data_IF_801375414481
#
_entry.id   IF_801375414481
#
_cell.length_a   1.000
_cell.length_b   1.000
_cell.length_c   1.000
_cell.angle_alpha   90.00
_cell.angle_beta   90.00
_cell.angle_gamma   90.00
#
_symmetry.space_group_name_H-M   'P 1'
#
loop_
_entity.id
_entity.type
_entity.pdbx_description
1 polymer ?
#
# COMPACT_ATOMS: atom_id res chain seq x y z
N UNK A 1 -55.95 -39.38 -30.55
CA UNK A 1 -55.39 -38.44 -31.39
C UNK A 1 -55.02 -37.42 -30.95
N UNK A 2 -53.90 -37.03 -30.06
CA UNK A 2 -53.27 -36.20 -29.38
C UNK A 2 -52.21 -34.93 -30.25
N UNK A 3 -52.56 -33.82 -30.60
CA UNK A 3 -51.45 -33.00 -31.45
C UNK A 3 -51.24 -32.45 -30.30
N UNK A 4 -49.68 -32.38 -30.52
CA UNK A 4 -48.20 -32.18 -29.84
C UNK A 4 -48.60 -30.00 -29.71
N UNK A 5 -49.20 -29.65 -29.26
CA UNK A 5 -48.89 -27.80 -29.63
C UNK A 5 -47.39 -27.20 -29.56
N UNK A 6 -47.28 -26.98 -30.90
CA UNK A 6 -46.11 -25.88 -30.97
C UNK A 6 -46.08 -24.79 -30.28
N UNK A 7 -46.08 -24.35 -29.21
CA UNK A 7 -46.42 -23.11 -28.49
C UNK A 7 -45.18 -22.66 -28.21
N UNK A 8 -43.77 -22.37 -28.90
CA UNK A 8 -42.84 -22.17 -28.37
C UNK A 8 -42.22 -20.80 -29.00
N UNK A 9 -42.69 -20.48 -30.06
CA UNK A 9 -42.89 -19.18 -30.94
C UNK A 9 -43.95 -17.83 -30.39
N UNK A 10 -43.38 -16.83 -29.49
CA UNK A 10 -43.43 -15.35 -29.26
C UNK A 10 -42.70 -14.84 -27.89
N UNK A 11 -42.38 -15.25 -26.89
CA UNK A 11 -42.39 -14.86 -26.26
C UNK A 11 -40.99 -13.93 -25.41
N UNK A 12 -40.27 -13.68 -26.45
CA UNK A 12 -39.44 -13.27 -26.60
C UNK A 12 -38.93 -12.14 -27.44
N UNK A 13 -39.52 -11.16 -26.94
CA UNK A 13 -39.18 -9.59 -28.02
C UNK A 13 -37.98 -9.57 -27.97
N UNK A 14 -37.11 -9.59 -28.96
CA UNK A 14 -35.60 -10.04 -28.63
C UNK A 14 -34.75 -9.08 -27.94
N UNK A 15 -34.30 -9.90 -27.13
CA UNK A 15 -32.97 -8.84 -26.39
C UNK A 15 -31.83 -8.25 -27.51
N UNK A 16 -31.93 -6.80 -27.95
CA UNK A 16 -30.92 -6.39 -28.77
C UNK A 16 -29.38 -6.42 -28.67
N UNK A 17 -29.25 -6.77 -28.16
CA UNK A 17 -27.92 -7.35 -27.58
C UNK A 17 -27.52 -8.69 -28.08
N UNK A 18 -28.32 -9.81 -27.92
CA UNK A 18 -28.03 -11.24 -28.34
C UNK A 18 -28.82 -11.03 -29.89
N UNK A 19 -29.02 -10.14 -30.46
CA UNK A 19 -29.42 -10.20 -31.94
C UNK A 19 -28.29 -9.43 -32.63
N UNK A 20 -27.75 -8.33 -31.81
CA UNK A 20 -25.73 -7.35 -32.20
C UNK A 20 -25.26 -8.76 -32.51
N UNK A 21 -24.83 -9.45 -31.10
CA UNK A 21 -24.23 -10.48 -31.55
C UNK A 21 -24.07 -11.61 -32.78
N UNK A 22 -25.19 -11.84 -33.05
CA UNK A 22 -25.29 -13.30 -33.88
C UNK A 22 -24.89 -12.41 -35.12
N UNK A 23 -25.54 -10.52 -35.64
CA UNK A 23 -24.88 -10.27 -36.95
C UNK A 23 -23.75 -9.63 -36.93
N UNK A 24 -23.18 -9.70 -35.35
CA UNK A 24 -21.48 -9.40 -35.57
C UNK A 24 -20.95 -10.66 -36.28
N UNK A 25 -21.59 -12.10 -35.64
CA UNK A 25 -20.55 -13.31 -35.87
C UNK A 25 -20.75 -13.47 -37.04
N UNK A 26 -22.31 -12.99 -37.56
CA UNK A 26 -22.48 -13.09 -39.19
C UNK A 26 -21.13 -12.33 -40.34
N UNK A 27 -21.39 -11.06 -39.98
CA UNK A 27 -20.32 -10.25 -40.71
C UNK A 27 -18.99 -10.77 -40.23
N UNK A 28 -18.43 -11.23 -39.40
CA UNK A 28 -17.31 -11.82 -39.52
C UNK A 28 -16.98 -13.00 -39.92
N UNK A 29 -18.16 -13.91 -40.18
CA UNK A 29 -17.80 -14.85 -41.11
C UNK A 29 -17.66 -14.56 -42.42
N UNK A 30 -18.55 -13.80 -42.88
CA UNK A 30 -18.70 -13.59 -44.43
C UNK A 30 -17.43 -12.69 -44.72
N UNK A 31 -16.10 -12.40 -43.67
CA UNK A 31 -15.31 -11.44 -43.73
C UNK A 31 -15.47 -10.02 -44.55
N UNK A 32 -16.81 -9.28 -44.05
CA UNK A 32 -17.12 -8.09 -44.02
C UNK A 32 -15.61 -7.01 -43.01
N UNK A 33 -15.24 -5.84 -43.75
CA UNK A 33 -14.11 -5.45 -43.37
C UNK A 33 -14.75 -3.97 -42.47
N UNK A 34 -14.48 -4.07 -41.10
CA UNK A 34 -15.26 -3.70 -39.51
C UNK A 34 -13.95 -2.66 -39.27
N UNK A 35 -13.33 -2.61 -39.66
CA UNK A 35 -11.51 -1.71 -39.05
C UNK A 35 -11.61 -0.69 -38.64
N UNK A 36 -12.41 -0.23 -39.81
CA UNK A 36 -12.24 0.87 -40.02
C UNK A 36 -13.56 2.57 -39.99
N UNK A 37 -13.55 2.63 -38.31
CA UNK A 37 -15.03 3.23 -38.57
C UNK A 37 -14.95 4.45 -39.48
N UNK A 38 -13.96 5.76 -40.10
CA UNK A 38 -13.96 6.33 -41.07
C UNK A 38 -14.26 5.95 -41.87
N UNK A 39 -14.49 4.80 -42.85
CA UNK A 39 -14.73 4.40 -44.20
C UNK A 39 -16.61 4.01 -43.70
N UNK A 40 -17.35 4.97 -44.77
CA UNK A 40 -18.76 5.47 -44.59
C UNK A 40 -19.36 3.95 -44.79
N UNK A 41 -18.53 3.41 -45.87
CA UNK A 41 -19.01 1.55 -46.29
C UNK A 41 -18.81 0.84 -45.03
N UNK A 42 -18.35 0.48 -44.12
CA UNK A 42 -17.91 0.09 -42.73
C UNK A 42 -18.90 0.66 -41.77
N UNK A 43 -19.47 1.82 -41.89
CA UNK A 43 -20.25 2.68 -40.85
C UNK A 43 -21.45 2.44 -41.05
N UNK A 44 -22.27 1.92 -42.39
CA UNK A 44 -23.26 1.76 -42.67
C UNK A 44 -23.37 -0.12 -42.08
N UNK A 45 -22.53 -0.81 -42.57
CA UNK A 45 -22.09 -1.97 -42.10
C UNK A 45 -22.46 -2.31 -39.91
N UNK A 46 -21.63 -1.56 -39.84
CA UNK A 46 -22.14 -0.98 -38.02
C UNK A 46 -23.87 -0.87 -37.80
N UNK A 47 -23.86 0.41 -38.41
CA UNK A 47 -25.21 0.62 -37.81
C UNK A 47 -26.57 -0.30 -38.11
N UNK A 48 -26.16 -1.67 -39.48
CA UNK A 48 -26.97 -2.36 -39.75
C UNK A 48 -26.76 -3.58 -38.54
N UNK A 49 -25.27 -3.94 -37.83
CA UNK A 49 -25.24 -4.76 -36.70
C UNK A 49 -25.49 -4.35 -35.69
N UNK A 50 -25.31 -2.91 -35.15
CA UNK A 50 -26.34 -2.45 -34.02
C UNK A 50 -27.75 -2.18 -34.27
N UNK A 51 -28.20 -2.46 -35.40
CA UNK A 51 -29.90 -2.54 -35.28
C UNK A 51 -30.63 -2.60 -34.01
N UNK A 52 -31.52 -1.63 -33.69
CA UNK A 52 -32.23 -2.35 -32.45
C UNK A 52 -31.64 -1.62 -30.87
N UNK A 53 -30.70 -1.44 -30.82
CA UNK A 53 -29.47 -0.55 -29.66
C UNK A 53 -29.81 0.66 -29.68
N UNK A 54 -30.04 0.99 -28.62
CA UNK A 54 -30.57 2.60 -28.26
C UNK A 54 -28.91 3.49 -28.75
N UNK A 55 -28.91 4.93 -28.81
CA UNK A 55 -27.39 5.09 -28.74
C UNK A 55 -26.74 5.19 -27.77
N UNK A 56 -27.65 5.31 -26.51
CA UNK A 56 -26.55 5.58 -25.06
C UNK A 56 -26.03 4.06 -24.61
N UNK A 57 -26.44 3.22 -24.70
CA UNK A 57 -25.96 1.52 -24.68
C UNK A 57 -24.60 1.04 -25.48
N UNK A 58 -24.46 1.96 -26.77
CA UNK A 58 -23.49 1.42 -27.82
C UNK A 58 -22.09 1.37 -27.38
N UNK A 59 -22.20 2.54 -26.36
CA UNK A 59 -20.53 2.76 -25.83
C UNK A 59 -19.82 1.80 -25.23
N UNK A 60 -20.88 0.83 -24.40
CA UNK A 60 -20.93 0.21 -23.36
C UNK A 60 -20.71 -1.45 -24.26
N UNK A 61 -21.61 -1.56 -24.82
CA UNK A 61 -22.23 -2.77 -25.55
C UNK A 61 -21.01 -3.27 -26.58
N UNK A 62 -20.73 -2.46 -27.54
CA UNK A 62 -20.06 -2.58 -28.91
C UNK A 62 -18.47 -3.07 -28.00
N UNK A 63 -17.61 -2.47 -27.23
CA UNK A 63 -16.54 -2.98 -26.76
C UNK A 63 -16.47 -4.39 -25.87
N UNK A 64 -17.16 -4.42 -25.56
CA UNK A 64 -17.30 -5.46 -24.25
C UNK A 64 -17.75 -6.67 -24.85
N UNK A 65 -18.79 -6.43 -26.05
CA UNK A 65 -18.82 -7.48 -26.74
C UNK A 65 -17.46 -8.42 -27.80
N UNK A 66 -17.02 -7.10 -28.61
CA UNK A 66 -15.85 -7.90 -29.89
C UNK A 66 -14.46 -7.77 -28.31
N UNK A 67 -14.32 -7.55 -27.71
CA UNK A 67 -13.29 -8.26 -26.28
C UNK A 67 -13.96 -9.57 -26.29
N UNK A 68 -15.22 -9.87 -25.56
CA UNK A 68 -15.91 -10.93 -25.35
C UNK A 68 -15.19 -12.07 -26.70
N UNK A 69 -15.99 -11.34 -27.47
CA UNK A 69 -15.50 -12.52 -28.53
C UNK A 69 -14.29 -13.07 -29.41
N UNK A 70 -12.80 -11.80 -28.49
CA UNK A 70 -11.32 -12.32 -29.00
C UNK A 70 -11.18 -13.16 -28.07
N UNK A 71 -11.96 -13.74 -26.88
CA UNK A 71 -11.42 -14.48 -25.95
C UNK A 71 -12.27 -15.89 -26.24
N UNK A 72 -13.10 -15.64 -27.18
CA UNK A 72 -13.35 -17.14 -27.58
C UNK A 72 -12.46 -17.75 -29.33
N UNK A 73 -11.99 -18.80 -28.89
CA UNK A 73 -11.16 -19.19 -29.77
C UNK A 73 -11.12 -19.51 -31.12
N UNK A 74 -13.10 -19.91 -31.19
CA UNK A 74 -13.90 -20.53 -33.01
C UNK A 74 -13.75 -18.87 -33.08
N UNK A 75 -14.03 -17.86 -32.78
CA UNK A 75 -14.26 -16.52 -33.50
C UNK A 75 -13.15 -15.35 -33.72
N UNK A 76 -12.10 -15.95 -32.96
CA UNK A 76 -10.70 -15.08 -33.05
C UNK A 76 -10.30 -15.09 -34.64
N UNK A 77 -10.12 -16.25 -35.10
CA UNK A 77 -9.37 -16.24 -36.43
C UNK A 77 -10.75 -15.30 -37.95
N UNK A 78 -11.71 -15.31 -37.18
CA UNK A 78 -12.63 -14.37 -38.32
C UNK A 78 -12.66 -13.06 -38.05
N UNK A 79 -12.43 -12.75 -36.64
CA UNK A 79 -12.64 -11.73 -36.61
C UNK A 79 -11.40 -10.58 -36.74
N UNK A 80 -10.11 -11.22 -36.58
CA UNK A 80 -9.15 -10.71 -37.13
C UNK A 80 -9.17 -10.51 -38.99
N UNK A 81 -9.56 -11.30 -39.87
CA UNK A 81 -9.60 -11.19 -40.97
C UNK A 81 -11.09 -9.52 -41.31
N UNK A 82 -11.34 -9.52 -40.36
CA UNK A 82 -12.56 -8.28 -40.68
C UNK A 82 -11.53 -7.36 -40.38
N UNK A 83 -10.13 -7.21 -39.69
CA UNK A 83 -9.41 -6.06 -39.97
C UNK A 83 -9.39 -5.25 -38.16
N UNK A 84 -10.16 -6.08 -37.32
CA UNK A 84 -9.79 -5.76 -36.30
C UNK A 84 -9.00 -6.53 -35.34
N UNK A 85 -8.36 -5.55 -34.22
CA UNK A 85 -6.95 -5.99 -33.81
C UNK A 85 -7.27 -6.24 -32.45
N UNK A 86 -7.17 -7.18 -31.44
CA UNK A 86 -7.10 -7.53 -29.85
C UNK A 86 -6.45 -6.88 -29.53
N UNK A 87 -5.25 -6.22 -29.82
CA UNK A 87 -4.29 -5.56 -28.99
C UNK A 87 -4.67 -4.62 -29.24
N UNK A 88 -5.59 -3.67 -29.82
CA UNK A 88 -5.87 -2.51 -30.28
C UNK A 88 -7.10 -2.20 -29.49
N UNK A 89 -7.61 -1.63 -28.20
CA UNK A 89 -8.87 -1.96 -27.50
C UNK A 89 -9.22 -0.52 -27.84
N UNK A 90 -8.49 0.67 -27.81
CA UNK A 90 -9.05 2.11 -28.54
C UNK A 90 -9.80 2.13 -29.87
N UNK A 91 -9.33 1.27 -30.51
CA UNK A 91 -10.17 0.41 -32.27
C UNK A 91 -11.72 0.38 -31.55
N UNK A 92 -11.29 -0.14 -30.46
CA UNK A 92 -13.23 -1.08 -29.98
C UNK A 92 -13.79 0.08 -29.90
N UNK A 93 -13.03 0.92 -29.05
CA UNK A 93 -13.81 2.32 -28.31
C UNK A 93 -14.31 3.49 -29.33
N UNK A 94 -14.08 3.44 -29.92
CA UNK A 94 -13.87 4.29 -31.24
C UNK A 94 -15.18 4.25 -31.82
N UNK A 95 -15.20 2.74 -32.16
CA UNK A 95 -16.45 2.41 -33.24
C UNK A 95 -17.74 2.86 -32.63
N UNK A 96 -18.46 3.02 -31.64
CA UNK A 96 -19.50 3.18 -30.96
C UNK A 96 -19.55 4.83 -30.85
N UNK A 97 -18.53 5.52 -30.87
CA UNK A 97 -18.57 7.32 -31.07
C UNK A 97 -19.21 7.67 -33.00
N UNK A 98 -18.60 6.93 -33.44
CA UNK A 98 -18.88 7.19 -35.05
C UNK A 98 -20.29 6.17 -35.35
N UNK A 99 -20.63 5.34 -34.98
CA UNK A 99 -22.05 4.98 -35.45
C UNK A 99 -22.95 5.80 -34.95
N UNK A 100 -22.66 5.83 -33.97
CA UNK A 100 -23.94 7.07 -33.03
C UNK A 100 -24.02 8.33 -34.14
N UNK A 101 -22.75 8.66 -34.26
CA UNK A 101 -22.76 10.33 -35.20
C UNK A 101 -23.25 10.08 -36.68
N UNK A 102 -23.00 8.98 -37.39
CA UNK A 102 -23.31 8.25 -38.57
C UNK A 102 -25.24 8.14 -38.07
N UNK A 103 -25.77 7.73 -37.45
CA UNK A 103 -26.99 7.56 -36.94
C UNK A 103 -27.83 8.87 -37.24
N UNK A 104 -27.41 9.65 -36.34
CA UNK A 104 -27.83 11.32 -36.29
C UNK A 104 -27.79 12.10 -37.53
N UNK A 105 -26.63 11.83 -38.53
CA UNK A 105 -26.49 12.57 -39.40
C UNK A 105 -27.59 11.76 -40.87
N UNK A 106 -27.77 10.65 -40.42
CA UNK A 106 -28.76 9.86 -41.65
C UNK A 106 -30.17 10.21 -41.10
N UNK A 107 -30.72 10.37 -39.97
CA UNK A 107 -31.61 10.99 -39.74
C UNK A 107 -31.76 12.06 -39.70
N UNK A 108 -30.87 13.13 -39.48
CA UNK A 108 -30.95 14.58 -39.85
C UNK A 108 -31.52 15.13 -41.26
N UNK A 109 -30.19 14.02 -42.48
CA UNK A 109 -30.32 13.83 -43.99
C UNK A 109 -32.10 14.11 -43.95
N UNK A 110 -32.51 12.82 -43.71
CA UNK A 110 -33.92 12.37 -44.11
C UNK A 110 -35.27 13.30 -43.33
N UNK A 111 -34.79 13.96 -42.49
CA UNK A 111 -35.83 15.20 -41.75
C UNK A 111 -35.92 16.66 -43.23
N UNK A 112 -34.39 16.90 -43.17
CA UNK A 112 -34.30 17.68 -44.24
C UNK A 112 -34.84 18.12 -45.45
N UNK A 113 -36.48 18.20 -45.63
CA UNK A 113 -37.07 18.82 -46.82
C UNK A 113 -37.30 20.56 -46.74
N UNK A 114 -36.88 20.97 -45.58
CA UNK A 114 -37.51 22.15 -45.15
C UNK A 114 -36.28 23.29 -45.09
N UNK A 115 -35.95 24.40 -45.73
CA UNK A 115 -34.81 25.53 -45.38
C UNK A 115 -34.41 25.88 -44.58
N UNK A 116 -35.58 25.71 -43.79
CA UNK A 116 -36.00 26.87 -42.17
C UNK A 116 -34.69 25.87 -41.54
N UNK A 117 -35.64 24.41 -41.56
CA UNK A 117 -34.57 23.48 -40.30
C UNK A 117 -33.48 23.70 -40.50
N UNK A 118 -32.57 23.53 -41.63
CA UNK A 118 -31.15 23.48 -41.74
C UNK A 118 -30.60 24.52 -40.99
N UNK A 119 -30.90 25.95 -41.19
CA UNK A 119 -29.94 26.96 -40.37
C UNK A 119 -30.22 26.47 -38.79
N UNK A 120 -31.13 26.15 -37.90
CA UNK A 120 -31.21 25.68 -36.69
C UNK A 120 -30.74 24.76 -36.57
N UNK A 121 -30.42 23.56 -37.16
CA UNK A 121 -29.50 22.42 -37.29
C UNK A 121 -28.06 22.98 -37.26
N UNK A 122 -27.88 23.85 -37.75
CA UNK A 122 -26.19 24.16 -38.30
C UNK A 122 -25.81 24.92 -36.94
N UNK A 123 -26.98 25.72 -36.35
CA UNK A 123 -26.61 26.68 -35.17
C UNK A 123 -26.52 25.83 -33.83
N UNK A 124 -27.35 24.56 -34.20
CA UNK A 124 -27.45 23.62 -33.09
C UNK A 124 -26.19 23.05 -33.03
N UNK A 125 -25.52 22.45 -34.01
CA UNK A 125 -24.27 21.50 -34.22
C UNK A 125 -23.16 22.93 -33.43
N UNK A 126 -23.05 23.84 -34.42
CA UNK A 126 -22.42 24.74 -33.38
C UNK A 126 -22.04 25.28 -32.24
N UNK A 127 -23.19 25.62 -31.54
CA UNK A 127 -22.92 25.29 -30.10
C UNK A 127 -22.72 24.22 -29.14
N UNK A 128 -23.10 22.94 -29.98
CA UNK A 128 -22.38 21.39 -29.67
C UNK A 128 -21.65 21.52 -29.42
N UNK A 129 -20.38 21.77 -30.78
CA UNK A 129 -19.24 21.52 -30.76
C UNK A 129 -18.30 22.68 -29.93
N UNK A 130 -19.23 23.56 -29.45
CA UNK A 130 -18.14 25.32 -28.79
C UNK A 130 -18.55 24.05 -27.57
N UNK A 131 -19.52 23.79 -27.30
CA UNK A 131 -19.86 22.99 -26.11
C UNK A 131 -18.52 21.71 -25.74
N UNK A 132 -18.28 21.26 -26.62
CA UNK A 132 -17.67 19.57 -26.50
C UNK A 132 -15.90 20.37 -26.74
N UNK A 133 -15.69 21.22 -27.24
CA UNK A 133 -14.43 22.48 -27.25
C UNK A 133 -14.45 22.46 -25.82
N UNK A 134 -14.92 23.22 -24.98
CA UNK A 134 -14.97 23.49 -23.42
C UNK A 134 -14.89 22.58 -22.32
N UNK A 135 -15.98 21.02 -22.82
CA UNK A 135 -15.50 20.21 -22.10
C UNK A 135 -13.89 19.50 -22.37
N UNK A 136 -13.57 19.80 -23.50
CA UNK A 136 -12.32 19.38 -24.14
C UNK A 136 -11.05 20.03 -23.23
N UNK A 137 -11.12 21.58 -23.38
CA UNK A 137 -10.45 22.23 -22.93
C UNK A 137 -10.10 21.97 -21.12
N UNK A 138 -11.62 21.56 -20.59
CA UNK A 138 -11.48 21.51 -18.82
C UNK A 138 -10.95 20.17 -18.70
N UNK A 139 -11.05 19.14 -19.75
CA UNK A 139 -10.22 17.57 -19.83
C UNK A 139 -8.54 17.89 -19.45
N UNK A 140 -8.37 19.03 -20.57
CA UNK A 140 -6.75 19.07 -20.93
C UNK A 140 -6.58 19.48 -19.88
N UNK A 141 -6.78 20.60 -18.78
CA UNK A 141 -6.17 21.48 -17.74
C UNK A 141 -6.34 20.85 -17.00
N UNK A 142 -7.41 19.67 -16.70
CA UNK A 142 -7.22 18.67 -15.57
C UNK A 142 -6.54 17.90 -15.56
N UNK A 143 -6.20 16.89 -16.48
CA UNK A 143 -4.58 16.53 -17.26
C UNK A 143 -3.43 17.21 -16.58
N UNK A 144 -3.04 18.20 -17.43
CA UNK A 144 -2.19 19.15 -16.92
C UNK A 144 -1.55 18.64 -15.25
N UNK A 145 -2.48 19.18 -14.62
CA UNK A 145 -2.54 19.48 -13.22
C UNK A 145 -2.26 17.82 -12.30
N UNK A 146 -3.27 16.52 -12.80
CA UNK A 146 -2.43 15.40 -12.72
C UNK A 146 -1.53 15.21 -12.81
N UNK A 147 -1.08 15.48 -14.57
CA UNK A 147 0.81 15.26 -14.66
C UNK A 147 1.77 16.55 -13.43
N UNK A 148 1.39 17.39 -13.04
CA UNK A 148 2.04 18.34 -12.12
C UNK A 148 1.82 17.74 -10.88
N UNK A 149 1.37 17.13 -10.51
CA UNK A 149 0.44 16.35 -9.17
C UNK A 149 1.80 14.87 -8.90
N UNK A 150 1.77 14.63 -10.16
CA UNK A 150 2.35 13.08 -10.22
C UNK A 150 3.85 13.63 -10.05
N UNK A 151 4.44 14.36 -11.06
CA UNK A 151 5.65 15.18 -10.73
C UNK A 151 5.89 15.43 -9.76
N UNK A 152 4.95 16.20 -8.69
CA UNK A 152 5.29 16.47 -7.32
C UNK A 152 5.60 15.11 -6.49
N UNK A 153 4.37 14.37 -6.57
CA UNK A 153 4.57 12.92 -5.62
C UNK A 153 6.21 12.54 -5.64
N UNK A 154 5.91 12.38 -6.84
CA UNK A 154 7.43 11.50 -7.59
C UNK A 154 8.55 11.84 -6.93
N UNK A 155 8.80 13.63 -6.87
CA UNK A 155 10.20 14.11 -6.13
C UNK A 155 9.99 13.95 -4.59
N UNK A 156 8.35 14.05 -3.91
CA UNK A 156 8.54 14.05 -2.76
C UNK A 156 8.73 12.13 -1.82
N UNK A 157 8.54 11.20 -3.24
CA UNK A 157 8.97 10.11 -2.66
C UNK A 157 10.46 9.83 -3.17
N UNK A 158 11.10 10.42 -4.55
CA UNK A 158 12.27 10.10 -4.24
C UNK A 158 13.79 11.00 -2.99
N UNK A 159 12.92 11.81 -2.51
CA UNK A 159 13.11 12.61 -1.28
C UNK A 159 13.33 11.91 0.20
N UNK A 160 11.81 10.88 0.20
CA UNK A 160 12.03 10.04 1.31
C UNK A 160 12.77 8.69 0.88
N UNK A 161 12.59 8.15 -0.28
CA UNK A 161 13.63 7.36 -0.06
C UNK A 161 15.25 7.58 0.45
N UNK A 162 15.38 8.80 -0.40
CA UNK A 162 16.65 9.24 0.30
C UNK A 162 16.89 9.37 1.76
N UNK A 163 16.06 10.03 2.62
CA UNK A 163 15.86 9.91 3.79
C UNK A 163 16.08 8.72 4.67
N UNK A 164 15.07 8.02 3.67
CA UNK A 164 15.34 6.35 4.52
C UNK A 164 16.40 5.66 4.47
N UNK A 165 17.03 5.79 3.16
CA UNK A 165 18.37 5.07 2.78
C UNK A 165 19.67 5.28 4.45
N UNK A 166 19.36 6.98 4.15
CA UNK A 166 20.30 7.92 5.37
C UNK A 166 19.70 7.50 6.55
N UNK A 167 18.88 6.72 7.12
CA UNK A 167 18.31 6.28 8.65
C UNK A 167 18.48 4.82 8.37
N UNK A 168 18.73 4.04 7.56
CA UNK A 168 19.37 2.77 7.50
C UNK A 168 20.73 2.84 7.58
N UNK A 169 21.42 3.37 7.10
CA UNK A 169 22.79 3.53 7.23
C UNK A 169 23.59 3.66 8.22
N UNK A 170 22.82 5.29 9.15
CA UNK A 170 22.53 5.64 10.88
C UNK A 170 22.17 4.55 11.75
N UNK A 171 21.48 3.27 11.32
CA UNK A 171 21.35 2.42 12.32
C UNK A 171 22.23 1.60 12.10
N UNK A 172 22.49 1.25 11.22
CA UNK A 172 23.72 -0.21 10.72
C UNK A 172 24.92 0.08 11.21
N UNK A 173 25.46 1.83 11.26
CA UNK A 173 26.59 1.88 12.12
C UNK A 173 26.33 2.07 13.57
N UNK A 174 25.11 2.32 14.04
CA UNK A 174 24.89 2.37 15.71
C UNK A 174 24.82 1.00 16.30
N UNK A 175 24.33 -0.27 15.29
CA UNK A 175 24.88 -1.09 15.77
C UNK A 175 26.27 -2.51 15.72
N UNK A 176 26.91 -2.06 14.46
CA UNK A 176 28.04 -1.92 14.46
C UNK A 176 29.00 -1.05 15.45
N UNK A 177 28.60 -0.09 15.99
CA UNK A 177 29.42 0.77 16.99
C UNK A 177 29.08 -0.01 18.40
N UNK A 178 27.40 -0.54 18.26
CA UNK A 178 27.46 -1.19 19.52
C UNK A 178 27.98 -2.43 19.93
N UNK A 179 27.98 -3.20 18.89
CA UNK A 179 28.99 -4.71 18.90
C UNK A 179 29.96 -4.59 19.39
N UNK A 180 31.05 -3.50 18.69
CA UNK A 180 32.26 -3.49 18.89
C UNK A 180 32.48 -2.80 20.22
N UNK A 181 31.94 -2.23 20.95
CA UNK A 181 31.39 -1.70 22.34
C UNK A 181 31.23 -2.99 23.58
N UNK A 182 30.46 -3.71 22.48
CA UNK A 182 30.40 -5.12 23.62
C UNK A 182 31.13 -5.53 23.85
N UNK A 183 31.76 -6.54 22.37
CA UNK A 183 33.19 -6.97 22.31
C UNK A 183 34.42 -6.90 23.04
N UNK A 184 34.18 -5.02 22.85
CA UNK A 184 35.41 -4.81 24.09
C UNK A 184 35.19 -5.12 25.41
N UNK A 185 34.35 -4.31 25.72
CA UNK A 185 33.53 -4.47 27.31
C UNK A 185 33.91 -5.83 27.71
N UNK A 186 33.21 -7.11 27.39
CA UNK A 186 33.19 -8.22 27.49
C UNK A 186 34.98 -9.01 27.60
N UNK A 187 35.91 -8.63 26.40
CA UNK A 187 37.36 -8.45 26.45
C UNK A 187 37.95 -8.11 28.01
N UNK A 188 37.75 -7.23 28.19
CA UNK A 188 38.14 -6.24 29.38
C UNK A 188 37.83 -6.82 30.36
N UNK A 189 36.06 -7.68 30.74
CA UNK A 189 36.07 -8.00 32.01
C UNK A 189 36.36 -9.63 31.93
N UNK A 190 36.57 -10.32 30.64
CA UNK A 190 37.18 -11.89 31.02
C UNK A 190 38.83 -11.56 31.14
N UNK A 191 39.27 -10.45 31.46
CA UNK A 191 40.85 -10.13 31.55
C UNK A 191 40.67 -9.69 33.00
N UNK A 192 39.74 -8.66 34.00
CA UNK A 192 39.37 -8.36 35.15
C UNK A 192 38.68 -10.08 35.71
N UNK A 193 37.80 -10.75 35.05
CA UNK A 193 37.49 -12.06 35.95
C UNK A 193 39.09 -13.01 36.42
N UNK A 194 39.70 -12.99 35.16
CA UNK A 194 41.04 -13.97 35.24
C UNK A 194 41.81 -13.57 36.31
N UNK A 195 42.24 -12.20 36.06
CA UNK A 195 42.51 -11.51 37.64
C UNK A 195 42.78 -11.63 38.83
N UNK A 196 41.06 -11.61 39.13
CA UNK A 196 40.46 -11.72 39.97
C UNK A 196 40.69 -13.14 40.68
N UNK A 197 40.40 -13.86 40.13
CA UNK A 197 40.74 -15.62 40.63
C UNK A 197 41.92 -15.71 40.66
N UNK A 198 43.10 -15.02 39.78
CA UNK A 198 44.53 -15.31 40.05
C UNK A 198 45.21 -14.77 41.06
N UNK A 199 44.09 -13.63 41.36
CA UNK A 199 44.85 -12.83 43.00
C UNK A 199 44.31 -13.21 44.08
N UNK A 200 42.97 -14.02 43.80
CA UNK A 200 42.30 -14.77 44.95
C UNK A 200 43.06 -15.99 45.05
N UNK A 201 43.38 -16.46 44.70
CA UNK A 201 44.54 -18.05 44.67
C UNK A 201 45.56 -17.58 44.94
N UNK A 202 46.22 -16.47 44.86
CA UNK A 202 47.53 -15.71 45.23
C UNK A 202 47.41 -15.24 47.51
N UNK A 203 46.20 -14.63 47.51
CA UNK A 203 46.10 -14.55 48.56
C UNK A 203 45.86 -15.43 49.32
N UNK A 204 45.98 -16.38 49.24
CA UNK A 204 45.97 -17.32 50.57
C UNK A 204 47.31 -17.27 51.10
N UNK A 205 48.56 -16.36 50.67
CA UNK A 205 49.67 -16.18 51.57
C UNK A 205 50.16 -14.76 51.81
N UNK A 206 49.55 -13.63 51.34
CA UNK A 206 49.94 -12.27 51.45
C UNK A 206 48.99 -10.94 51.69
N UNK A 207 49.75 -10.11 52.86
CA UNK A 207 48.32 -9.54 53.22
C UNK A 207 48.35 -7.77 52.47
N UNK A 208 49.31 -7.71 50.66
CA UNK A 208 48.26 -6.40 50.37
C UNK A 208 47.43 -6.67 49.52
N UNK A 209 46.07 -6.52 50.09
CA UNK A 209 44.89 -6.89 49.55
C UNK A 209 44.17 -5.62 48.56
N UNK A 210 45.32 -4.29 48.55
CA UNK A 210 45.07 -3.34 47.48
C UNK A 210 44.66 -3.55 45.81
N UNK A 211 45.86 -4.84 45.52
CA UNK A 211 45.18 -5.50 44.26
C UNK A 211 43.84 -6.33 44.16
N UNK A 212 43.61 -7.13 44.77
CA UNK A 212 42.32 -7.53 45.01
C UNK A 212 41.40 -6.69 44.65
N UNK A 213 41.26 -5.12 45.28
CA UNK A 213 40.16 -4.46 45.58
C UNK A 213 40.05 -3.38 44.15
N UNK A 214 41.33 -3.18 43.33
CA UNK A 214 41.49 -3.20 42.01
C UNK A 214 40.37 -4.42 41.21
N UNK A 215 40.73 -5.54 41.24
CA UNK A 215 40.01 -6.45 40.30
C UNK A 215 38.88 -6.29 40.91
N UNK A 216 38.25 -6.66 41.93
CA UNK A 216 36.70 -6.28 42.18
C UNK A 216 35.98 -5.18 41.22
N UNK A 217 36.70 -3.83 41.68
CA UNK A 217 36.30 -2.69 41.43
C UNK A 217 35.93 -2.68 39.98
N UNK A 218 36.86 -3.29 39.50
CA UNK A 218 37.29 -3.04 37.85
C UNK A 218 36.28 -4.42 37.03
N UNK A 219 35.68 -5.54 38.24
CA UNK A 219 35.07 -6.86 37.49
C UNK A 219 33.78 -5.91 37.87
N UNK A 220 33.20 -4.88 38.87
CA UNK A 220 31.59 -4.49 39.10
C UNK A 220 31.37 -3.72 38.14
N UNK A 221 32.65 -2.90 37.71
CA UNK A 221 32.35 -1.79 36.80
C UNK A 221 31.97 -2.37 35.14
N UNK A 222 32.85 -3.31 35.10
CA UNK A 222 32.43 -4.08 33.56
C UNK A 222 30.87 -4.68 33.36
N UNK A 223 31.03 -5.42 34.70
CA UNK A 223 29.37 -6.20 34.57
C UNK A 223 28.30 -5.16 34.17
N UNK A 224 28.49 -4.08 35.48
CA UNK A 224 27.52 -3.12 35.05
C UNK A 224 27.94 -2.31 33.81
N UNK A 225 28.28 -2.09 33.23
CA UNK A 225 29.05 -1.81 31.47
C UNK A 225 27.88 -3.03 30.95
N UNK A 226 28.42 -4.22 31.09
CA UNK A 226 27.64 -4.96 29.92
C UNK A 226 25.99 -5.37 30.41
N UNK A 227 25.97 -5.15 31.79
CA UNK A 227 24.47 -5.05 32.14
C UNK A 227 23.48 -4.08 31.44
N UNK A 228 24.25 -2.25 31.20
CA UNK A 228 23.87 -1.56 30.65
C UNK A 228 23.62 -1.68 28.78
N UNK A 229 24.62 -2.53 28.26
CA UNK A 229 24.69 -2.70 27.11
C UNK A 229 23.71 -4.44 26.75
N UNK A 230 22.95 -4.37 27.86
CA UNK A 230 21.95 -5.31 27.98
C UNK A 230 22.40 -6.87 27.15
N UNK A 231 23.87 -7.17 27.92
CA UNK A 231 24.70 -8.51 27.57
C UNK A 231 24.55 -9.04 29.64
N UNK A 232 23.80 -9.21 30.53
CA UNK A 232 24.04 -9.51 31.29
C UNK A 232 23.77 -10.97 32.14
N UNK A 233 23.22 -11.70 31.01
CA UNK A 233 23.28 -13.70 31.18
C UNK A 233 24.72 -13.63 30.66
N UNK A 234 25.03 -13.45 29.18
CA UNK A 234 26.05 -13.82 29.15
C UNK A 234 27.42 -13.65 29.51
N UNK A 235 27.34 -12.41 30.65
CA UNK A 235 28.37 -11.65 31.54
C UNK A 235 28.37 -12.67 33.00
N UNK A 236 27.30 -13.36 33.57
CA UNK A 236 27.24 -13.94 34.23
C UNK A 236 27.74 -15.30 34.01
N UNK A 237 27.11 -16.26 32.59
CA UNK A 237 27.84 -17.38 32.07
C UNK A 237 29.11 -17.42 32.04
N UNK A 238 29.67 -16.31 31.34
CA UNK A 238 30.94 -16.08 31.09
C UNK A 238 32.18 -15.98 32.70
N UNK A 239 30.92 -15.50 34.00
CA UNK A 239 31.82 -15.05 35.05
C UNK A 239 31.63 -16.20 35.90
N UNK A 240 30.54 -17.33 35.92
CA UNK A 240 30.42 -18.37 36.16
C UNK A 240 31.49 -19.34 35.76
N UNK A 241 31.51 -19.57 34.25
CA UNK A 241 32.69 -20.16 33.18
C UNK A 241 34.70 -20.18 33.75
N UNK A 242 34.52 -18.38 34.25
CA UNK A 242 36.05 -18.83 34.75
C UNK A 242 36.24 -18.35 36.08
N UNK A 243 35.30 -18.31 37.15
CA UNK A 243 35.28 -18.01 38.25
C UNK A 243 35.27 -19.60 39.20
N UNK A 244 34.21 -19.93 38.11
CA UNK A 244 34.19 -21.25 38.86
C UNK A 244 32.71 -21.16 40.02
N UNK A 245 32.01 -22.03 40.58
CA UNK A 245 30.76 -21.58 41.13
C UNK A 245 31.14 -21.56 42.46
N UNK A 246 31.67 -21.43 43.34
CA UNK A 246 31.86 -21.15 45.04
C UNK A 246 32.58 -19.42 44.65
N UNK A 247 33.60 -19.16 43.64
CA UNK A 247 33.54 -17.81 43.63
C UNK A 247 32.47 -16.94 43.06
N UNK A 248 31.86 -17.32 41.86
CA UNK A 248 30.59 -16.74 41.58
C UNK A 248 29.54 -16.84 42.44
N UNK A 249 29.22 -17.25 43.42
CA UNK A 249 28.37 -17.04 44.58
C UNK A 249 28.51 -16.13 45.68
N UNK A 250 30.10 -15.96 45.67
CA UNK A 250 30.22 -14.97 46.70
C UNK A 250 30.35 -14.13 45.89
N UNK A 251 30.73 -13.12 44.51
CA UNK A 251 30.53 -12.32 44.46
C UNK A 251 29.45 -11.50 43.39
N UNK A 252 28.59 -12.62 42.97
CA UNK A 252 27.57 -12.18 41.41
C UNK A 252 26.05 -12.70 42.89
N UNK A 253 26.33 -13.26 44.00
CA UNK A 253 24.86 -13.54 44.50
C UNK A 253 24.93 -13.70 46.09
N UNK A 254 26.13 -12.97 46.23
CA UNK A 254 26.10 -12.63 47.82
C UNK A 254 25.57 -10.63 47.70
N UNK A 255 25.74 -10.27 46.70
CA UNK A 255 25.94 -8.81 46.55
C UNK A 255 24.33 -8.36 46.10
N UNK A 256 23.48 -9.19 45.49
CA UNK A 256 21.86 -8.70 45.95
C UNK A 256 21.66 -8.89 46.94
N UNK A 257 21.64 -9.49 48.12
CA UNK A 257 21.94 -9.33 49.78
C UNK A 257 21.80 -7.86 50.11
N UNK A 258 23.14 -7.60 49.38
CA UNK A 258 23.94 -6.20 49.87
C UNK A 258 23.51 -4.87 49.53
N UNK A 259 22.41 -5.39 48.40
CA UNK A 259 21.72 -3.70 47.82
C UNK A 259 20.92 -3.14 48.66
N UNK A 260 21.07 -2.21 49.23
CA UNK A 260 20.20 -0.86 49.73
C UNK A 260 19.70 -1.30 50.83
N UNK A 261 19.69 -1.19 52.29
CA UNK A 261 18.37 -0.79 53.57
C UNK A 261 17.21 -0.20 53.19
N UNK A 262 16.20 -0.46 53.04
CA UNK A 262 15.03 -0.08 52.41
C UNK A 262 15.28 1.19 52.86
N UNK A 263 15.20 2.29 52.12
CA UNK A 263 15.13 3.59 52.70
C UNK A 263 14.32 4.13 53.66
N UNK A 264 12.71 3.66 53.34
CA UNK A 264 12.23 2.99 54.72
C UNK A 264 12.36 2.80 56.09
N UNK A 265 13.24 2.00 56.36
CA UNK A 265 14.22 1.56 57.21
C UNK A 265 14.87 2.72 57.92
N UNK A 266 16.18 3.90 57.10
CA UNK A 266 16.74 4.46 57.49
C UNK A 266 15.78 5.59 58.01
N UNK A 267 14.56 6.10 57.63
CA UNK A 267 13.73 7.25 58.07
C UNK A 267 12.83 7.16 59.70
N UNK A 268 12.84 5.81 59.66
CA UNK A 268 11.67 5.47 60.57
C UNK A 268 12.51 5.46 62.32
N UNK A 269 13.52 5.72 62.36
CA UNK A 269 14.30 5.85 63.86
C UNK A 269 14.69 7.59 64.06
N UNK A 270 14.79 8.36 62.48
CA UNK A 270 15.01 9.70 63.16
C UNK A 270 13.75 10.42 63.34
N UNK A 271 12.51 9.91 62.90
CA UNK A 271 11.53 10.92 63.26
C UNK A 271 10.03 10.79 63.79
N UNK A 272 10.65 9.53 64.40
CA UNK A 272 9.42 9.09 65.94
C UNK A 272 9.37 10.33 66.23
N UNK A 273 8.09 11.24 66.13
CA UNK A 273 7.15 11.79 67.13
C UNK A 273 6.43 13.09 66.86
N UNK A 274 5.07 12.67 65.66
CA UNK A 274 4.37 13.83 65.10
C UNK A 274 3.47 13.05 64.85
N UNK A 275 1.66 13.25 65.61
CA UNK A 275 1.23 12.47 65.32
C UNK A 275 -0.08 13.60 64.75
N UNK A 276 -0.84 13.81 63.69
CA UNK A 276 -1.61 14.37 62.76
C UNK A 276 -1.71 15.49 61.59
N UNK A 277 -2.62 15.74 61.40
CA UNK A 277 -4.18 15.35 60.84
C UNK A 277 -4.52 15.48 59.15
N UNK A 278 -5.30 14.30 59.03
CA UNK A 278 -5.86 14.42 57.70
C UNK A 278 -6.52 15.65 57.25
N UNK A 279 -5.69 16.16 55.70
CA UNK A 279 -6.91 16.94 54.81
C UNK A 279 -7.19 16.37 53.69
N UNK A 280 -8.87 16.29 53.88
CA UNK A 280 -9.55 15.94 52.71
C UNK A 280 -9.16 16.90 51.82
N UNK A 281 -9.19 16.10 50.41
CA UNK A 281 -10.04 17.09 49.12
C UNK A 281 -9.35 17.72 48.30
N UNK A 282 -8.99 17.67 46.83
CA UNK A 282 -9.11 17.90 46.01
C UNK A 282 -8.58 17.08 44.47
N UNK A 283 -9.04 16.38 43.92
CA UNK A 283 -9.88 16.87 43.32
C UNK A 283 -9.54 17.00 41.88
N UNK A 284 -8.71 16.88 40.77
CA UNK A 284 -7.84 17.39 39.81
C UNK A 284 -8.44 16.35 38.52
N UNK A 285 -9.40 16.02 37.74
CA UNK A 285 -9.57 15.72 36.64
C UNK A 285 -9.02 15.69 35.59
N UNK A 286 -7.94 15.09 35.25
CA UNK A 286 -7.03 15.41 33.90
C UNK A 286 -8.15 14.83 32.38
N UNK A 287 -8.32 15.98 31.49
CA UNK A 287 -9.17 15.85 30.45
C UNK A 287 -8.21 14.89 29.43
N UNK A 288 -8.86 13.83 28.78
CA UNK A 288 -7.93 13.07 27.64
C UNK A 288 -8.33 13.98 26.60
N UNK A 289 -6.93 14.13 25.68
CA UNK A 289 -7.12 14.32 24.36
C UNK A 289 -8.08 13.86 23.35
N UNK A 290 -8.63 14.58 22.23
CA UNK A 290 -9.59 13.85 21.75
C UNK A 290 -8.52 13.18 20.23
N UNK A 291 -8.53 11.88 19.87
CA UNK A 291 -8.05 11.29 18.77
C UNK A 291 -8.72 11.78 17.46
N UNK A 292 -7.91 12.04 16.41
CA UNK A 292 -8.26 12.35 15.05
C UNK A 292 -9.68 11.16 14.38
N UNK A 293 -10.04 11.66 14.20
CA UNK A 293 -11.25 10.59 13.42
C UNK A 293 -10.63 10.49 11.84
N UNK A 294 -10.34 9.49 11.39
CA UNK A 294 -10.01 8.91 10.47
C UNK A 294 -11.20 8.78 9.30
N UNK A 295 -11.85 9.67 8.50
CA UNK A 295 -12.76 9.58 7.79
C UNK A 295 -12.39 8.27 6.76
N UNK A 296 -12.68 6.84 6.85
CA UNK A 296 -12.56 6.08 5.27
C UNK A 296 -13.62 6.77 4.64
N UNK A 297 -13.43 7.01 3.49
CA UNK A 297 -13.83 6.94 2.45
C UNK A 297 -14.58 5.66 1.65
N UNK A 298 -15.16 5.67 1.22
CA UNK A 298 -15.63 4.60 0.26
C UNK A 298 -15.45 4.49 -1.19
N UNK A 299 -14.85 3.82 -2.01
CA UNK A 299 -15.11 3.71 -2.92
C UNK A 299 -14.75 2.47 -3.46
#
# INVERSE_FOLDING_TARGET
>A
MTQPGNGTSTNAARDPSRAFLVRLIEAAKEGQRLADPRDVETLKRWVRICEGIPDAPLMQIVPKTVRALFGHPDYREPLVRTGLDPRQPLQHEAIAPYVIAYRRYVRSRRNTGDPGEMRDTIDRLRSELRELKAQFDAVFDNAMQLEAERDRLARENDSLQTRLLAEQMRAEEATRALTEARQKAFRLFRVYLFLLKEERDRLSNDPMRERLLTAEIAVETHSATLEALGMRGEAEDTALEILGEPLFQEYFRETDSRRVPDPDTVQGELFGGGKAPDPKSQGGSVHPFPKPRIVGGER
#
